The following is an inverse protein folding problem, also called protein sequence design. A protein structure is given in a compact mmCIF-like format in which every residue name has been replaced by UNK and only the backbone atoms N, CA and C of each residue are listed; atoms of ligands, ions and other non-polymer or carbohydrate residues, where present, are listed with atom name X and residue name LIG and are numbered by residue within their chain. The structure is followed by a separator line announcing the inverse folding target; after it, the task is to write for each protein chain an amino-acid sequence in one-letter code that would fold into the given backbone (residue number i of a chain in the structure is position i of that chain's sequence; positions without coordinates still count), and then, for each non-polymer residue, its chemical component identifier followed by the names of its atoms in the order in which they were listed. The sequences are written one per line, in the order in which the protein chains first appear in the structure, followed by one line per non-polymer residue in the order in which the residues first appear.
data_IF_991779714462
#
_entry.id   IF_991779714462
#
_cell.length_a   1.000
_cell.length_b   1.000
_cell.length_c   1.000
_cell.angle_alpha   90.00
_cell.angle_beta   90.00
_cell.angle_gamma   90.00
#
_symmetry.space_group_name_H-M   'P 1'
#
loop_
_entity.id
_entity.type
_entity.pdbx_description
1 polymer ?
#
# COMPACT_ATOMS: atom_id res chain seq x y z
N UNK A 1 12.29 3.07 -27.21
CA UNK A 1 11.30 3.98 -26.41
C UNK A 1 11.97 4.41 -24.92
N UNK A 2 11.87 5.50 -24.84
CA UNK A 2 12.50 6.19 -23.61
C UNK A 2 11.05 6.02 -22.26
N UNK A 3 12.06 6.11 -21.10
CA UNK A 3 11.34 5.84 -19.78
C UNK A 3 10.55 6.50 -19.82
N UNK A 4 10.27 8.27 -20.01
CA UNK A 4 9.27 8.97 -19.70
C UNK A 4 8.40 9.06 -20.83
N UNK A 5 8.34 8.53 -22.13
CA UNK A 5 7.06 8.00 -22.69
C UNK A 5 6.51 7.14 -22.14
N UNK A 6 6.98 5.95 -21.86
CA UNK A 6 6.11 4.71 -21.10
C UNK A 6 5.26 5.10 -20.10
N UNK A 7 6.11 5.95 -18.82
CA UNK A 7 5.48 6.50 -17.82
C UNK A 7 4.52 7.17 -18.48
N UNK A 8 4.79 8.39 -19.37
CA UNK A 8 3.32 9.10 -19.82
C UNK A 8 2.60 8.36 -20.46
N UNK A 9 2.34 7.29 -21.19
CA UNK A 9 1.44 6.65 -21.66
C UNK A 9 1.10 5.91 -20.69
N UNK A 10 1.02 4.93 -19.37
CA UNK A 10 0.55 4.89 -18.54
C UNK A 10 -0.20 5.76 -17.89
N UNK A 11 0.18 6.76 -17.09
CA UNK A 11 -0.16 7.99 -16.79
C UNK A 11 -1.57 8.34 -17.68
N UNK A 12 -1.29 8.52 -18.77
CA UNK A 12 -2.65 8.93 -19.30
C UNK A 12 -3.75 7.68 -19.67
N UNK A 13 -3.32 6.59 -19.95
CA UNK A 13 -4.34 5.21 -19.82
C UNK A 13 -4.77 5.43 -18.56
N UNK A 14 -4.15 5.48 -17.70
CA UNK A 14 -4.70 5.34 -16.13
C UNK A 14 -5.66 6.39 -15.53
N UNK A 15 -5.58 7.81 -16.73
CA UNK A 15 -6.85 8.72 -16.23
C UNK A 15 -8.09 8.38 -17.35
N UNK A 16 -7.91 7.79 -18.28
CA UNK A 16 -8.94 7.31 -19.10
C UNK A 16 -10.14 6.66 -18.15
N UNK A 17 -10.02 5.68 -17.41
CA UNK A 17 -10.45 4.32 -16.64
C UNK A 17 -11.14 5.53 -15.73
N UNK A 18 -10.55 6.39 -15.37
CA UNK A 18 -10.78 7.29 -13.92
C UNK A 18 -12.68 8.41 -14.43
N UNK A 19 -12.04 8.42 -15.74
CA UNK A 19 -13.38 9.07 -15.95
C UNK A 19 -14.84 8.37 -16.15
N UNK A 20 -14.55 7.27 -15.87
CA UNK A 20 -15.59 5.99 -16.36
C UNK A 20 -15.96 5.40 -14.63
N UNK A 21 -15.45 6.05 -13.98
CA UNK A 21 -15.99 5.69 -12.59
C UNK A 21 -16.70 6.54 -11.71
N UNK A 22 -17.23 7.71 -12.49
CA UNK A 22 -18.28 8.71 -12.27
C UNK A 22 -19.46 8.16 -11.14
N UNK A 23 -19.74 6.31 -11.98
CA UNK A 23 -20.93 5.94 -11.93
C UNK A 23 -20.80 4.50 -10.58
N UNK A 24 -19.66 4.50 -10.25
CA UNK A 24 -19.17 3.81 -9.07
C UNK A 24 -19.62 3.79 -7.75
N UNK A 25 -20.62 3.18 -7.58
CA UNK A 25 -21.26 3.26 -6.18
C UNK A 25 -19.98 3.10 -5.06
N UNK A 26 -19.17 4.44 -4.34
CA UNK A 26 -18.30 4.31 -3.80
C UNK A 26 -19.27 3.86 -2.00
N UNK A 27 -18.32 2.64 -1.70
CA UNK A 27 -18.62 1.84 -0.48
C UNK A 27 -17.98 2.78 0.40
N UNK A 28 -18.70 3.50 0.96
CA UNK A 28 -18.54 4.25 2.25
C UNK A 28 -18.81 3.73 3.43
N UNK A 29 -17.97 3.28 4.30
CA UNK A 29 -18.35 2.31 5.48
C UNK A 29 -19.32 3.57 6.65
N UNK A 30 -19.68 2.76 7.29
CA UNK A 30 -20.88 2.76 8.11
C UNK A 30 -20.38 3.94 9.22
N UNK A 31 -19.20 3.97 9.30
CA UNK A 31 -18.82 5.01 10.28
C UNK A 31 -18.71 6.86 10.04
N UNK A 32 -18.89 7.15 8.79
CA UNK A 32 -18.82 8.05 8.14
C UNK A 32 -20.12 8.55 7.42
N UNK A 33 -21.59 7.35 7.79
CA UNK A 33 -22.90 7.59 7.72
C UNK A 33 -23.51 8.36 8.66
N UNK A 34 -23.52 9.28 9.21
CA UNK A 34 -24.73 10.35 10.01
C UNK A 34 -25.98 9.77 9.54
N UNK A 35 -26.68 9.35 10.63
CA UNK A 35 -28.07 8.83 11.19
C UNK A 35 -28.94 9.33 9.90
N UNK A 36 -29.49 8.64 9.03
CA UNK A 36 -30.95 9.21 8.51
C UNK A 36 -31.52 7.86 8.05
N UNK A 37 -32.50 7.72 8.27
CA UNK A 37 -33.24 7.05 7.88
C UNK A 37 -34.39 6.94 6.74
N UNK A 38 -34.56 5.47 6.47
CA UNK A 38 -35.84 5.40 5.47
C UNK A 38 -35.24 5.31 4.03
N UNK A 39 -35.29 4.59 3.18
CA UNK A 39 -36.13 3.99 2.12
C UNK A 39 -35.83 2.57 1.94
N UNK A 40 -36.86 2.06 1.09
CA UNK A 40 -37.24 0.57 0.73
C UNK A 40 -36.50 0.13 -1.29
N UNK A 41 -36.17 -1.00 -0.60
CA UNK A 41 -36.16 -2.34 -1.74
C UNK A 41 -36.57 -2.28 -2.74
N UNK A 42 -35.69 -1.83 -4.56
CA UNK A 42 -35.91 -2.98 -5.43
C UNK A 42 -34.71 -3.50 -5.95
N UNK A 43 -35.20 -5.04 -6.38
CA UNK A 43 -33.56 -5.51 -7.01
C UNK A 43 -33.36 -5.41 -8.14
N UNK A 44 -32.08 -5.62 -8.73
CA UNK A 44 -31.19 -5.09 -9.82
C UNK A 44 -30.48 -6.98 -9.95
N UNK A 45 -30.24 -7.34 -10.49
CA UNK A 45 -29.87 -8.42 -11.13
C UNK A 45 -28.18 -8.36 -11.54
N UNK A 46 -27.43 -7.69 -11.47
CA UNK A 46 -26.12 -7.53 -11.65
C UNK A 46 -25.24 -8.96 -11.74
N UNK A 47 -25.14 -9.15 -13.02
CA UNK A 47 -23.80 -10.04 -13.13
C UNK A 47 -22.28 -9.23 -11.93
N UNK A 48 -22.31 -10.21 -11.37
CA UNK A 48 -20.96 -9.90 -10.73
C UNK A 48 -19.98 -10.04 -11.54
N UNK A 49 -19.55 -9.66 -12.56
CA UNK A 49 -18.22 -9.03 -12.60
C UNK A 49 -17.61 -8.10 -11.67
N UNK A 50 -17.27 -8.61 -10.19
CA UNK A 50 -17.19 -7.96 -9.49
C UNK A 50 -15.75 -6.92 -9.86
N UNK A 51 -15.77 -5.80 -9.27
CA UNK A 51 -14.74 -5.02 -9.55
C UNK A 51 -13.39 -5.41 -9.05
N UNK A 52 -13.07 -6.49 -9.06
CA UNK A 52 -11.80 -7.19 -8.72
C UNK A 52 -11.18 -7.61 -10.24
N UNK A 53 -11.90 -7.61 -11.15
CA UNK A 53 -11.28 -7.96 -12.58
C UNK A 53 -10.94 -7.53 -13.20
N UNK A 54 -11.00 -6.19 -13.15
CA UNK A 54 -10.71 -5.33 -14.27
C UNK A 54 -8.81 -4.84 -13.91
N UNK A 55 -8.24 -5.12 -12.92
CA UNK A 55 -7.48 -4.69 -12.07
C UNK A 55 -6.55 -5.33 -12.73
N UNK A 56 -6.50 -6.99 -12.88
CA UNK A 56 -6.19 -8.11 -13.30
C UNK A 56 -5.84 -7.89 -14.79
N UNK A 57 -6.90 -7.83 -15.39
CA UNK A 57 -6.98 -7.62 -16.90
C UNK A 57 -6.50 -6.47 -17.20
N UNK A 58 -5.86 -5.28 -16.68
CA UNK A 58 -5.30 -4.07 -16.98
C UNK A 58 -3.93 -4.76 -16.65
N UNK A 59 -3.30 -5.29 -15.25
CA UNK A 59 -2.24 -5.77 -15.69
C UNK A 59 -1.73 -6.16 -16.71
N UNK A 60 -2.34 -7.71 -17.19
CA UNK A 60 -2.16 -8.48 -18.06
C UNK A 60 -1.87 -7.88 -19.18
N UNK A 61 -2.88 -7.12 -19.98
CA UNK A 61 -2.34 -6.38 -20.94
C UNK A 61 -1.07 -5.28 -20.86
N UNK A 62 -0.97 -4.60 -20.21
CA UNK A 62 0.25 -4.04 -20.25
C UNK A 62 1.34 -4.86 -20.01
N UNK A 63 1.57 -6.20 -19.00
CA UNK A 63 2.56 -6.98 -19.18
C UNK A 63 2.88 -7.31 -19.91
N UNK A 64 1.88 -8.02 -20.76
CA UNK A 64 2.30 -8.58 -22.55
C UNK A 64 3.18 -8.24 -23.67
N UNK A 65 3.22 -6.68 -23.30
CA UNK A 65 4.02 -6.43 -24.99
C UNK A 65 5.71 -5.93 -23.91
N UNK A 66 5.78 -6.09 -22.85
CA UNK A 66 7.07 -5.54 -22.57
C UNK A 66 8.15 -6.81 -22.65
N UNK A 67 8.04 -8.25 -23.52
CA UNK A 67 8.60 -9.16 -23.89
C UNK A 67 9.82 -9.42 -22.32
N UNK A 68 9.35 -9.16 -21.46
CA UNK A 68 10.41 -9.54 -20.34
C UNK A 68 11.19 -10.47 -20.60
N UNK A 69 12.23 -10.79 -20.07
CA UNK A 69 13.36 -12.11 -20.60
C UNK A 69 13.08 -12.35 -19.65
N UNK A 70 13.43 -14.55 -20.02
CA UNK A 70 12.63 -15.62 -19.35
C UNK A 70 12.80 -15.37 -17.47
N UNK A 71 11.92 -16.08 -17.16
CA UNK A 71 11.75 -15.80 -16.05
C UNK A 71 13.07 -15.56 -14.66
N UNK A 72 13.19 -14.67 -14.30
CA UNK A 72 14.53 -14.38 -13.43
C UNK A 72 14.81 -15.32 -12.59
N UNK A 73 16.00 -16.16 -12.61
CA UNK A 73 15.47 -17.74 -12.00
C UNK A 73 16.36 -17.06 -10.08
N UNK A 74 16.23 -15.60 -9.87
CA UNK A 74 16.24 -15.58 -8.21
C UNK A 74 14.92 -15.24 -7.55
N UNK A 75 14.31 -16.12 -6.16
CA UNK A 75 13.33 -15.35 -5.70
C UNK A 75 13.64 -14.44 -5.57
N UNK A 76 12.83 -13.05 -5.11
CA UNK A 76 12.43 -12.19 -4.77
C UNK A 76 11.63 -12.46 -3.23
N UNK A 77 12.19 -12.00 -2.00
CA UNK A 77 12.05 -11.96 -0.56
C UNK A 77 11.26 -10.72 -0.53
N UNK A 78 10.09 -10.90 -0.24
CA UNK A 78 9.27 -9.63 -0.31
C UNK A 78 8.70 -9.45 1.23
N UNK A 79 8.42 -8.16 1.95
CA UNK A 79 7.97 -7.50 3.20
C UNK A 79 6.97 -6.74 2.80
N UNK A 80 6.00 -6.23 3.40
CA UNK A 80 4.69 -5.54 2.47
C UNK A 80 4.33 -5.07 4.64
N UNK A 81 4.21 -3.93 4.49
CA UNK A 81 3.79 -2.44 5.71
C UNK A 81 2.43 -2.19 4.85
N UNK A 82 1.18 -2.20 5.76
CA UNK A 82 -0.28 -1.80 5.47
C UNK A 82 -0.22 -2.36 4.02
N UNK A 83 -0.46 -3.64 3.92
CA UNK A 83 -0.45 -5.11 2.65
C UNK A 83 -2.01 -4.60 2.19
N UNK A 84 -2.99 -4.38 2.47
CA UNK A 84 -4.29 -4.47 1.61
C UNK A 84 -4.63 -6.05 1.05
N UNK A 85 -4.54 -6.16 -0.12
CA UNK A 85 -4.80 -7.48 -0.64
C UNK A 85 -3.21 -7.60 -1.47
N UNK A 86 -2.27 -7.07 -0.87
CA UNK A 86 -1.06 -7.68 -1.21
C UNK A 86 -0.97 -7.26 -3.14
N UNK A 87 -1.78 -6.34 -3.44
CA UNK A 87 -1.08 -6.28 -5.12
C UNK A 87 -0.08 -6.10 -5.53
N UNK A 88 1.24 -5.83 -4.81
CA UNK A 88 2.44 -5.57 -5.01
C UNK A 88 3.11 -6.79 -5.30
N UNK A 89 2.33 -7.79 -4.86
CA UNK A 89 3.07 -9.31 -4.84
C UNK A 89 2.34 -9.97 -6.46
N UNK A 90 1.48 -9.58 -6.34
CA UNK A 90 0.69 -9.85 -8.15
C UNK A 90 1.43 -9.20 -8.97
N UNK A 91 1.73 -8.28 -8.68
CA UNK A 91 1.88 -7.19 -9.72
C UNK A 91 3.58 -7.71 -9.90
N UNK A 92 4.49 -8.34 -9.04
CA UNK A 92 6.13 -8.84 -9.00
C UNK A 92 5.98 -10.15 -9.58
N UNK A 93 4.65 -11.02 -9.23
CA UNK A 93 4.72 -12.10 -10.28
C UNK A 93 3.95 -12.04 -12.17
N UNK A 94 3.18 -11.05 -11.76
CA UNK A 94 3.06 -10.46 -13.41
C UNK A 94 4.58 -10.39 -14.26
N UNK A 95 5.01 -9.57 -13.86
CA UNK A 95 6.57 -9.30 -13.63
C UNK A 95 7.57 -10.30 -14.28
N UNK A 96 7.03 -11.52 -14.01
CA UNK A 96 8.25 -12.63 -13.98
C UNK A 96 8.65 -13.01 -13.00
N UNK A 97 8.47 -12.35 -11.65
CA UNK A 97 9.50 -12.82 -10.55
C UNK A 97 8.88 -13.35 -9.82
N UNK A 98 9.51 -14.43 -9.43
CA UNK A 98 9.42 -15.81 -7.96
C UNK A 98 9.38 -14.41 -6.81
N UNK A 99 7.73 -14.53 -6.37
CA UNK A 99 7.76 -13.56 -5.11
C UNK A 99 7.92 -14.78 -3.93
N UNK A 100 8.60 -14.37 -2.62
CA UNK A 100 8.06 -15.14 -2.01
C UNK A 100 7.92 -14.49 -0.38
N UNK A 101 6.86 -14.07 0.23
CA UNK A 101 6.24 -13.06 1.09
C UNK A 101 6.49 -13.30 2.68
N UNK A 102 7.65 -12.96 3.04
CA UNK A 102 8.28 -12.85 4.50
C UNK A 102 7.57 -12.64 5.41
N UNK A 103 6.70 -11.11 5.03
CA UNK A 103 5.93 -10.99 5.85
C UNK A 103 4.74 -9.36 5.83
N UNK A 104 3.73 -9.73 6.45
CA UNK A 104 2.85 -8.48 6.08
C UNK A 104 2.09 -8.18 7.45
N UNK A 105 1.72 -6.79 7.35
CA UNK A 105 1.16 -6.43 7.75
C UNK A 105 -0.29 -5.59 7.62
N UNK A 106 -1.34 -6.40 8.34
CA UNK A 106 -2.49 -6.53 7.64
C UNK A 106 -3.84 -6.00 8.56
N UNK A 107 -4.67 -5.30 9.03
CA UNK A 107 -5.79 -5.07 10.35
C UNK A 107 -7.06 -5.58 9.69
N UNK A 108 -7.48 -5.85 8.56
CA UNK A 108 -8.85 -6.36 7.64
C UNK A 108 -8.61 -7.53 7.52
N UNK A 109 -9.44 -8.28 8.48
CA UNK A 109 -9.83 -9.97 8.55
C UNK A 109 -9.90 -9.86 6.57
N UNK A 110 -10.99 -9.39 5.93
CA UNK A 110 -10.79 -9.86 4.30
C UNK A 110 -9.58 -9.42 3.57
N UNK A 111 -8.74 -8.29 3.73
CA UNK A 111 -7.70 -8.81 3.42
C UNK A 111 -6.73 -9.39 3.51
N UNK A 112 -6.97 -10.67 5.07
CA UNK A 112 -5.95 -11.29 5.33
C UNK A 112 -6.32 -13.07 4.72
N UNK A 113 -7.49 -12.78 4.27
CA UNK A 113 -8.23 -14.23 3.69
C UNK A 113 -7.77 -13.88 2.32
N UNK A 114 -7.83 -12.87 1.58
CA UNK A 114 -7.50 -13.11 0.65
C UNK A 114 -5.71 -13.41 0.44
N UNK A 115 -5.49 -12.86 1.03
CA UNK A 115 -3.63 -12.98 1.20
C UNK A 115 -3.25 -14.23 1.22
N UNK A 116 -4.05 -15.38 2.34
CA UNK A 116 -3.87 -16.51 3.02
C UNK A 116 -4.10 -17.45 1.65
N UNK A 117 -5.24 -16.94 0.59
CA UNK A 117 -5.76 -17.82 -0.29
C UNK A 117 -4.64 -17.54 -1.85
N UNK A 118 -3.77 -16.76 -1.53
CA UNK A 118 -3.14 -16.82 -2.58
C UNK A 118 -1.67 -16.51 -2.48
N UNK A 119 -1.42 -16.48 -1.28
CA UNK A 119 0.05 -16.53 -0.83
C UNK A 119 0.28 -17.22 0.42
N UNK A 120 1.93 -18.00 0.34
CA UNK A 120 2.12 -18.63 1.20
C UNK A 120 3.16 -17.59 2.40
N UNK A 121 2.35 -16.92 3.29
CA UNK A 121 2.65 -15.92 3.71
C UNK A 121 3.80 -16.17 5.19
N UNK A 122 4.74 -16.33 5.61
CA UNK A 122 5.58 -16.95 7.01
C UNK A 122 4.88 -15.70 8.33
N UNK A 123 5.02 -14.50 8.09
CA UNK A 123 4.64 -13.80 9.43
C UNK A 123 3.37 -12.59 8.84
N UNK A 124 2.52 -13.16 9.72
CA UNK A 124 1.34 -11.68 9.65
C UNK A 124 1.04 -11.17 10.70
N UNK A 125 0.79 -9.34 11.27
CA UNK A 125 1.09 -9.13 11.69
C UNK A 125 -0.20 -8.14 11.34
N UNK A 126 -0.84 -7.46 12.48
CA UNK A 126 -2.24 -6.63 12.98
C UNK A 126 -1.61 -5.39 12.18
N UNK A 127 -0.56 -4.65 12.24
CA UNK A 127 -0.36 -3.46 11.92
C UNK A 127 1.06 -3.54 11.63
N UNK A 128 1.27 -2.42 11.32
CA UNK A 128 3.09 -1.72 11.42
C UNK A 128 3.96 -1.67 12.02
N UNK A 129 2.98 -1.07 13.10
CA UNK A 129 3.95 -0.92 14.44
C UNK A 129 4.38 -2.25 15.05
N UNK A 130 3.30 -3.16 15.18
CA UNK A 130 3.54 -5.12 15.52
C UNK A 130 4.73 -5.47 15.50
N UNK A 131 4.64 -4.97 13.44
CA UNK A 131 5.49 -5.38 12.55
C UNK A 131 7.18 -4.54 13.03
N UNK A 132 7.42 -3.97 13.63
CA UNK A 132 8.37 -3.06 13.73
C UNK A 132 9.07 -3.23 15.33
N UNK A 133 8.02 -3.84 15.92
CA UNK A 133 8.18 -4.10 17.57
C UNK A 133 8.91 -5.41 17.54
N UNK A 134 8.34 -6.71 16.85
CA UNK A 134 9.77 -7.84 16.85
C UNK A 134 11.28 -7.04 16.90
N UNK A 135 11.73 -7.44 18.20
CA UNK A 135 13.27 -7.24 18.28
C UNK A 135 13.64 -8.56 17.19
N UNK A 136 14.29 -7.83 16.54
CA UNK A 136 15.45 -8.53 16.41
C UNK A 136 15.96 -9.39 16.87
N UNK A 137 16.05 -11.02 16.70
CA UNK A 137 16.35 -12.03 18.13
C UNK A 137 17.61 -11.63 18.35
N UNK A 138 17.87 -11.16 19.67
CA UNK A 138 19.36 -10.42 20.66
C UNK A 138 19.89 -11.63 20.28
N UNK A 139 20.98 -11.45 19.47
CA UNK A 139 22.25 -12.66 19.14
C UNK A 139 22.83 -13.10 19.98
N UNK A 140 21.87 -13.32 21.33
CA UNK A 140 22.48 -14.71 22.45
C UNK A 140 21.49 -15.93 22.49
N UNK A 141 19.99 -15.71 22.01
CA UNK A 141 19.09 -17.10 22.29
C UNK A 141 20.15 -18.17 21.16
N UNK A 142 21.09 -18.70 21.51
CA UNK A 142 21.39 -20.14 20.95
C UNK A 142 20.40 -21.11 21.87
N UNK A 143 19.72 -21.32 20.64
CA UNK A 143 18.81 -23.08 20.64
C UNK A 143 17.94 -23.13 19.83
N UNK A 144 16.98 -22.14 19.59
CA UNK A 144 15.53 -22.21 18.70
C UNK A 144 15.61 -21.12 17.52
N UNK A 145 15.27 -22.05 16.31
CA UNK A 145 15.48 -20.95 14.86
C UNK A 145 14.26 -20.15 14.88
N UNK A 146 13.82 -19.32 15.52
CA UNK A 146 13.24 -18.21 15.75
C UNK A 146 13.75 -17.32 14.39
N UNK A 147 13.68 -17.87 13.38
CA UNK A 147 13.61 -17.42 12.05
C UNK A 147 13.80 -15.40 11.84
N UNK A 148 14.85 -14.59 12.22
CA UNK A 148 14.09 -12.94 11.92
C UNK A 148 13.42 -12.59 10.75
N UNK A 149 12.13 -12.58 11.28
CA UNK A 149 11.09 -11.86 10.26
C UNK A 149 11.08 -10.93 9.00
N UNK A 150 12.42 -10.41 9.08
CA UNK A 150 12.81 -9.37 8.28
C UNK A 150 14.02 -9.73 7.70
N UNK A 151 15.03 -10.44 8.14
CA UNK A 151 16.05 -11.05 7.42
C UNK A 151 15.92 -11.17 6.28
N UNK A 152 17.11 -10.60 5.21
CA UNK A 152 17.40 -11.02 3.61
C UNK A 152 15.91 -10.54 3.24
N UNK A 153 14.88 -9.51 3.31
CA UNK A 153 14.13 -9.13 2.53
C UNK A 153 14.69 -8.36 1.53
N UNK A 154 14.41 -8.29 0.79
CA UNK A 154 15.42 -8.12 -0.70
C UNK A 154 13.95 -6.70 -1.44
N UNK A 155 12.77 -7.05 -1.09
CA UNK A 155 11.80 -6.04 -1.53
C UNK A 155 11.19 -5.47 0.15
N UNK A 156 11.14 -4.03 0.12
CA UNK A 156 9.97 -3.63 1.15
C UNK A 156 8.78 -3.00 0.01
N UNK A 157 7.48 -3.26 0.34
CA UNK A 157 6.75 -2.29 -0.04
C UNK A 157 5.63 -2.15 1.01
N UNK A 158 5.30 -0.39 1.29
CA UNK A 158 3.63 0.20 2.13
C UNK A 158 3.55 0.95 1.34
N UNK A 159 1.75 0.54 1.38
CA UNK A 159 1.08 1.88 1.34
C UNK A 159 0.14 1.96 2.65
N UNK A 160 0.27 3.81 3.22
CA UNK A 160 0.05 3.59 4.41
C UNK A 160 -1.55 4.50 4.86
N UNK A 161 -2.14 4.67 5.52
CA UNK A 161 -3.28 5.41 5.05
C UNK A 161 -2.97 6.78 4.71
N UNK A 162 -3.61 7.04 3.47
CA UNK A 162 -3.71 8.42 2.89
C UNK A 162 -4.62 10.03 3.82
N UNK A 163 -5.11 9.49 4.55
CA UNK A 163 -6.55 10.19 5.08
C UNK A 163 -5.67 11.91 5.65
N UNK A 164 -4.80 11.53 6.69
CA UNK A 164 -4.17 12.27 7.08
C UNK A 164 -3.31 13.93 6.07
N UNK A 165 -2.96 13.53 4.54
CA UNK A 165 -2.14 14.45 4.12
C UNK A 165 -3.16 14.82 3.06
N UNK A 166 -4.08 13.89 2.45
CA UNK A 166 -5.01 13.86 1.32
C UNK A 166 -5.50 15.23 1.47
N UNK A 167 -5.02 16.18 0.12
CA UNK A 167 -5.56 17.35 -0.58
C UNK A 167 -6.61 17.81 -0.45
N UNK A 168 -7.75 16.44 -0.72
CA UNK A 168 -9.56 16.36 -0.86
C UNK A 168 -9.50 16.40 0.93
N UNK A 169 -9.41 15.72 1.35
CA UNK A 169 -9.36 16.22 3.17
C UNK A 169 -9.94 17.48 3.51
N UNK A 170 -11.34 17.86 3.68
CA UNK A 170 -11.82 19.46 3.86
C UNK A 170 -10.90 19.84 5.00
N UNK A 171 -10.51 19.27 6.14
CA UNK A 171 -9.86 19.40 7.18
C UNK A 171 -8.08 19.48 7.07
N UNK A 172 -8.16 19.05 6.14
CA UNK A 172 -6.12 18.98 5.88
C UNK A 172 -5.64 20.09 5.75
N UNK A 173 -6.06 21.35 5.81
CA UNK A 173 -5.50 22.63 5.65
C UNK A 173 -6.11 23.35 6.98
N UNK A 174 -6.58 22.35 8.06
CA UNK A 174 -6.56 22.92 9.42
C UNK A 174 -5.58 23.40 10.41
N UNK A 175 -5.21 23.93 11.55
CA UNK A 175 -3.86 24.36 12.08
C UNK A 175 -4.46 23.01 12.92
N UNK A 176 -3.27 22.17 12.88
CA UNK A 176 -2.63 20.74 13.72
C UNK A 176 -3.84 19.70 13.35
N UNK A 177 -4.37 19.28 11.81
CA UNK A 177 -5.32 18.54 11.37
C UNK A 177 -4.91 17.38 11.30
N UNK A 178 -3.84 17.84 10.73
CA UNK A 178 -2.49 16.61 10.00
C UNK A 178 -2.09 15.74 11.33
N UNK A 179 -1.32 16.83 12.70
CA UNK A 179 -0.67 16.00 13.75
C UNK A 179 -2.01 15.17 14.24
N UNK A 180 -2.85 15.90 14.37
CA UNK A 180 -3.89 15.71 15.40
C UNK A 180 -4.67 14.22 14.53
N UNK A 181 -4.62 13.63 13.66
CA UNK A 181 -5.00 12.77 13.13
C UNK A 181 -4.66 11.45 13.24
N UNK A 182 -5.60 10.29 13.93
CA UNK A 182 -5.24 9.23 14.58
C UNK A 182 -4.09 7.80 13.80
N UNK A 183 -4.19 8.11 12.46
CA UNK A 183 -2.97 7.34 11.32
C UNK A 183 -2.17 8.53 11.20
N UNK A 184 -1.74 9.56 11.63
CA UNK A 184 -0.58 10.19 11.83
C UNK A 184 1.07 9.82 12.11
N UNK A 185 0.96 9.30 12.99
CA UNK A 185 1.78 8.58 13.78
C UNK A 185 2.50 6.82 12.72
N UNK A 186 0.91 6.32 12.19
CA UNK A 186 1.70 5.11 11.63
C UNK A 186 2.09 5.18 10.33
N UNK A 187 1.99 7.30 9.51
CA UNK A 187 3.03 7.12 8.56
C UNK A 187 4.07 7.79 7.99
N UNK A 188 4.41 9.16 8.18
CA UNK A 188 5.24 9.20 8.66
C UNK A 188 6.80 8.83 9.61
N UNK A 189 6.16 8.50 10.69
CA UNK A 189 6.99 7.89 11.36
C UNK A 189 7.56 6.56 11.30
N UNK A 190 6.03 5.87 11.27
CA UNK A 190 5.73 4.86 11.00
C UNK A 190 6.73 4.24 9.47
N UNK A 191 7.11 4.85 8.75
CA UNK A 191 7.38 4.62 7.21
C UNK A 191 8.97 4.05 7.93
N UNK A 192 9.87 5.34 8.17
CA UNK A 192 10.88 5.42 8.55
C UNK A 192 11.18 4.46 9.14
N UNK A 193 10.64 4.49 10.03
CA UNK A 193 11.28 3.08 11.63
C UNK A 193 11.38 1.68 10.79
N UNK A 194 10.26 1.51 10.40
CA UNK A 194 9.75 0.53 9.50
C UNK A 194 10.71 -0.02 8.63
N UNK A 195 11.09 0.79 7.86
CA UNK A 195 12.16 0.78 6.16
C UNK A 195 14.03 0.58 7.33
N UNK A 196 14.14 1.52 8.46
CA UNK A 196 15.34 1.06 9.35
C UNK A 196 15.07 -0.28 10.26
N UNK A 197 14.01 -0.88 10.00
CA UNK A 197 13.96 -2.41 10.54
C UNK A 197 13.61 -3.57 10.35
N UNK A 198 13.65 -3.01 8.70
CA UNK A 198 13.45 -4.09 7.54
C UNK A 198 14.42 -4.31 7.09
N UNK A 199 14.79 -3.37 6.87
CA UNK A 199 16.86 -3.00 6.71
C UNK A 199 16.50 -3.75 4.49
N UNK A 200 15.34 -2.99 4.57
CA UNK A 200 15.68 -4.35 2.55
C UNK A 200 16.70 -3.85 1.85
N UNK A 201 16.91 -4.47 0.59
CA UNK A 201 17.99 -4.00 -0.28
C UNK A 201 17.17 -2.58 -1.64
N UNK A 202 16.10 -3.17 -1.80
CA UNK A 202 15.15 -1.74 -2.10
C UNK A 202 13.64 -1.64 -1.80
N UNK A 203 13.47 -0.56 -1.43
CA UNK A 203 12.11 -0.21 -0.56
C UNK A 203 11.06 0.65 -2.05
N UNK A 204 9.67 0.49 -1.55
CA UNK A 204 8.75 0.91 -2.36
C UNK A 204 7.85 2.20 -1.28
N UNK A 205 7.78 2.76 -1.08
CA UNK A 205 6.68 3.80 -0.60
C UNK A 205 5.40 4.41 -0.83
N UNK A 206 4.39 4.17 -1.02
CA UNK A 206 3.22 4.79 -1.66
C UNK A 206 2.39 5.85 -0.59
N UNK A 207 2.31 7.38 -1.31
CA UNK A 207 1.26 7.59 -0.31
C UNK A 207 0.75 9.14 -1.21
N UNK A 208 -0.38 9.48 -0.80
CA UNK A 208 -1.01 10.50 -1.74
C UNK A 208 -0.41 12.04 -1.72
N UNK A 209 -0.72 13.10 -2.71
CA UNK A 209 -0.29 14.44 -3.02
C UNK A 209 -0.95 14.86 -1.47
N UNK A 210 -0.14 15.84 -1.19
CA UNK A 210 0.01 16.49 0.30
C UNK A 210 0.65 15.79 1.59
N UNK A 211 1.69 14.60 0.64
CA UNK A 211 2.51 14.22 1.87
C UNK A 211 3.87 14.88 1.97
N UNK A 212 4.19 15.74 0.87
CA UNK A 212 5.27 16.78 1.12
C UNK A 212 4.81 17.93 1.31
N UNK A 213 3.57 18.48 1.38
CA UNK A 213 3.02 19.57 1.63
C UNK A 213 3.51 19.83 3.40
N UNK A 214 3.37 21.39 3.81
CA UNK A 214 3.42 21.40 5.56
C UNK A 214 2.71 20.55 6.33
N UNK A 215 2.93 20.40 7.46
CA UNK A 215 1.94 19.97 8.48
C UNK A 215 0.30 20.68 8.56
N UNK A 216 0.72 22.09 9.14
CA UNK A 216 0.34 23.13 9.38
C UNK A 216 0.68 24.39 8.31
N UNK A 217 -0.49 24.98 7.84
CA UNK A 217 -0.70 26.32 7.33
C UNK A 217 0.56 27.95 8.01
N UNK A 218 0.63 27.57 9.22
CA UNK A 218 1.59 28.23 9.95
C UNK A 218 2.81 28.00 10.01
N UNK A 219 3.58 26.43 8.90
CA UNK A 219 4.81 26.12 9.32
C UNK A 219 5.13 25.64 7.83
N UNK A 220 6.71 25.35 7.99
CA UNK A 220 7.10 24.75 6.71
C UNK A 220 7.21 23.06 6.65
N UNK A 221 7.17 22.83 8.21
CA UNK A 221 7.35 21.44 8.84
C UNK A 221 6.63 20.74 7.82
N UNK A 222 7.39 19.51 7.28
CA UNK A 222 7.04 18.50 6.57
C UNK A 222 6.67 16.83 7.06
N UNK A 223 6.27 16.25 6.74
CA UNK A 223 6.11 14.65 7.41
C UNK A 223 7.96 14.19 7.39
N UNK A 224 8.26 14.39 6.42
CA UNK A 224 9.72 13.77 5.79
C UNK A 224 11.03 15.02 6.08
N UNK A 225 10.51 16.01 7.31
CA UNK A 225 11.17 17.17 7.64
C UNK A 225 12.37 17.99 6.54
N UNK A 226 11.86 17.46 5.18
CA UNK A 226 12.48 18.11 4.06
C UNK A 226 12.22 19.60 3.63
N UNK A 227 12.37 20.39 3.50
CA UNK A 227 11.95 21.76 3.30
C UNK A 227 11.69 22.00 1.85
N UNK A 228 10.91 22.59 1.43
CA UNK A 228 9.90 22.51 0.01
C UNK A 228 10.89 23.39 -1.25
N UNK A 229 12.25 23.79 -0.80
CA UNK A 229 12.96 23.95 -1.49
C UNK A 229 14.07 23.24 -1.44
N UNK A 230 13.73 21.93 -1.36
CA UNK A 230 14.74 20.97 -1.11
C UNK A 230 14.22 19.69 -2.74
N UNK A 231 13.14 20.02 -2.93
CA UNK A 231 12.31 19.30 -4.24
C UNK A 231 12.22 19.62 -5.38
#
# INVERSE_FOLDING_TARGET
MAWDSLVAECLASAQEPCEQVEDAEVYRPESDQGDSADESSAGTSSSQDGPEAWWVTLLEKHTKEYHYPSPRSSSLTLVSGCSGMLAEAFALQELGFSVEVVSVSEKQERCLDIIRANFCVRHTFKDMLEQCALKPADSQHSNGSDHDHAEGARGAVCGTVCAPYSVQREKRFSGGSVTSHLAHALTAEGIVEWLGRVSPEAGVCENVMGWDMPLDVSTSETPLGLSPDTV
#
